data_IF_217930928292
#
_entry.id   IF_217930928292
#
_cell.length_a   1.000
_cell.length_b   1.000
_cell.length_c   1.000
_cell.angle_alpha   90.00
_cell.angle_beta   90.00
_cell.angle_gamma   90.00
#
_symmetry.space_group_name_H-M   'P 1'
#
loop_
_entity.id
_entity.type
_entity.pdbx_description
1 polymer ?
#
# COMPACT_ATOMS: atom_id res chain seq x y z
N UNK A 1 17.40 -64.68 -51.77
CA UNK A 1 18.58 -64.00 -52.62
C UNK A 1 18.21 -62.43 -52.39
N UNK A 2 19.33 -61.69 -52.24
CA UNK A 2 19.58 -60.71 -52.13
C UNK A 2 19.77 -59.93 -50.83
N UNK A 3 20.42 -59.78 -49.64
CA UNK A 3 21.77 -58.49 -49.86
C UNK A 3 21.24 -57.21 -50.06
N UNK A 4 21.31 -56.43 -48.35
CA UNK A 4 22.56 -55.73 -48.38
C UNK A 4 22.02 -53.95 -47.90
N UNK A 5 22.73 -53.23 -47.76
CA UNK A 5 24.04 -52.59 -46.89
C UNK A 5 23.51 -51.77 -46.35
N UNK A 6 24.87 -51.51 -44.81
CA UNK A 6 24.95 -50.72 -44.17
C UNK A 6 25.78 -49.26 -44.86
N UNK A 7 24.94 -47.78 -44.23
CA UNK A 7 25.84 -46.67 -44.05
C UNK A 7 25.77 -45.76 -43.48
N UNK A 8 26.25 -45.80 -41.84
CA UNK A 8 26.53 -44.36 -40.95
C UNK A 8 27.42 -43.66 -41.66
N UNK A 9 26.26 -42.28 -41.36
CA UNK A 9 27.42 -41.21 -41.68
C UNK A 9 26.88 -40.24 -40.21
N UNK A 10 27.86 -39.90 -39.95
CA UNK A 10 27.54 -38.88 -38.25
C UNK A 10 27.90 -37.83 -39.01
N UNK A 11 27.04 -36.59 -38.10
CA UNK A 11 27.10 -35.58 -38.81
C UNK A 11 26.91 -34.59 -36.70
N UNK A 12 28.13 -34.40 -36.32
CA UNK A 12 27.68 -33.54 -34.88
C UNK A 12 27.26 -31.82 -34.98
N UNK A 13 26.73 -31.29 -34.15
CA UNK A 13 26.19 -30.09 -33.83
C UNK A 13 25.12 -30.21 -33.90
N UNK A 14 24.35 -29.61 -32.82
CA UNK A 14 24.59 -28.83 -31.36
C UNK A 14 23.82 -29.44 -29.80
N UNK A 15 24.52 -29.43 -28.96
CA UNK A 15 23.64 -29.33 -27.86
C UNK A 15 23.06 -27.96 -27.19
N UNK A 16 21.99 -28.36 -28.11
CA UNK A 16 20.50 -26.93 -27.54
C UNK A 16 20.68 -27.12 -26.12
N UNK A 17 21.35 -26.53 -25.56
CA UNK A 17 21.05 -25.87 -24.47
C UNK A 17 20.07 -24.99 -23.98
N UNK A 18 18.97 -25.93 -23.51
CA UNK A 18 18.06 -25.20 -23.61
C UNK A 18 18.46 -24.67 -22.00
N UNK A 19 18.36 -23.18 -22.27
CA UNK A 19 18.78 -22.62 -21.15
C UNK A 19 17.46 -22.57 -20.51
N UNK A 20 17.66 -23.01 -19.22
CA UNK A 20 16.68 -22.96 -18.25
C UNK A 20 16.00 -21.56 -17.95
N UNK A 21 15.11 -21.25 -18.73
CA UNK A 21 14.45 -20.04 -18.27
C UNK A 21 14.11 -20.09 -17.05
N UNK A 22 14.58 -19.76 -16.11
CA UNK A 22 14.40 -19.47 -14.78
C UNK A 22 13.18 -18.73 -14.63
N UNK A 23 12.09 -19.18 -15.05
CA UNK A 23 10.29 -19.36 -15.17
C UNK A 23 10.89 -18.70 -13.65
N UNK A 24 10.42 -17.55 -13.18
CA UNK A 24 10.22 -17.15 -11.82
C UNK A 24 8.48 -17.67 -11.57
N UNK A 25 7.99 -18.08 -11.98
CA UNK A 25 7.11 -19.24 -11.37
C UNK A 25 7.25 -19.91 -10.30
N UNK A 26 7.56 -18.99 -9.21
CA UNK A 26 7.33 -19.57 -7.81
C UNK A 26 7.30 -18.62 -6.56
N UNK A 27 6.99 -17.68 -6.78
CA UNK A 27 6.75 -16.09 -6.29
C UNK A 27 5.58 -16.40 -5.79
N UNK A 28 4.85 -16.95 -4.79
CA UNK A 28 3.57 -17.31 -4.26
C UNK A 28 3.12 -15.68 -4.37
N UNK A 29 2.36 -15.89 -5.50
CA UNK A 29 1.59 -13.92 -5.64
C UNK A 29 0.70 -13.83 -4.06
N UNK A 30 0.93 -12.83 -3.61
CA UNK A 30 0.40 -12.21 -2.20
C UNK A 30 -0.95 -12.14 -3.03
N UNK A 31 -2.06 -12.21 -2.32
CA UNK A 31 -3.50 -11.72 -2.89
C UNK A 31 -4.03 -11.03 -1.88
N UNK A 32 -4.63 -9.45 -1.39
CA UNK A 32 -5.00 -9.10 -0.75
C UNK A 32 -6.67 -9.24 -1.08
N UNK A 33 -7.83 -9.58 -0.29
CA UNK A 33 -9.16 -9.18 -0.73
C UNK A 33 -9.68 -8.19 0.12
N UNK A 34 -10.72 -7.84 -0.32
CA UNK A 34 -10.99 -6.76 0.33
C UNK A 34 -12.66 -6.28 -0.12
N UNK A 35 -13.53 -6.12 0.58
CA UNK A 35 -15.09 -5.67 0.46
C UNK A 35 -15.51 -4.22 0.94
N UNK A 36 -16.57 -4.31 0.77
CA UNK A 36 -16.99 -2.75 1.44
C UNK A 36 -17.82 -3.15 2.85
N UNK A 37 -17.43 -2.58 4.12
CA UNK A 37 -17.77 -2.47 5.89
C UNK A 37 -18.92 -1.69 5.45
N UNK A 38 -19.16 -0.53 4.18
CA UNK A 38 -19.90 0.49 3.92
C UNK A 38 -20.44 0.73 2.85
N UNK A 39 -21.73 0.73 2.88
CA UNK A 39 -21.74 1.30 1.27
C UNK A 39 -21.52 2.73 0.75
N UNK A 40 -21.24 3.38 1.81
CA UNK A 40 -20.47 4.80 1.12
C UNK A 40 -19.20 4.63 0.80
N UNK A 41 -18.09 3.64 0.99
CA UNK A 41 -17.39 2.89 1.09
C UNK A 41 -16.81 3.37 -0.81
N UNK A 42 -15.22 3.76 -0.71
CA UNK A 42 -15.12 3.55 -2.15
C UNK A 42 -13.90 2.67 -2.37
N UNK A 43 -13.78 1.62 -4.12
CA UNK A 43 -13.27 0.83 -3.75
C UNK A 43 -11.59 0.98 -3.69
N UNK A 44 -10.61 0.53 -2.92
CA UNK A 44 -9.17 0.59 -2.92
C UNK A 44 -8.74 0.93 -4.36
N UNK A 45 -8.10 1.90 -4.94
CA UNK A 45 -7.89 2.12 -6.05
C UNK A 45 -6.00 2.23 -6.47
N UNK A 46 -5.33 2.19 -7.22
CA UNK A 46 -4.04 2.58 -7.31
C UNK A 46 -3.90 3.95 -7.41
N UNK A 47 -2.48 4.09 -6.52
CA UNK A 47 -2.75 5.56 -6.10
C UNK A 47 -1.91 6.16 -7.73
N UNK A 48 -2.44 6.53 -8.21
CA UNK A 48 -1.96 7.65 -9.78
C UNK A 48 -0.69 9.01 -8.74
N UNK A 49 0.23 8.70 -8.65
CA UNK A 49 0.58 9.97 -8.80
C UNK A 49 1.30 10.16 -10.37
N UNK A 50 1.42 12.08 -10.53
CA UNK A 50 1.76 12.07 -11.94
C UNK A 50 3.27 11.89 -11.95
N UNK A 51 3.67 10.77 -12.00
CA UNK A 51 5.36 10.43 -12.43
C UNK A 51 5.59 10.62 -14.07
N UNK A 52 5.79 12.25 -14.13
CA UNK A 52 6.33 12.59 -15.25
C UNK A 52 7.33 11.37 -15.95
N UNK A 53 6.41 11.17 -17.27
CA UNK A 53 6.46 9.92 -18.48
C UNK A 53 8.48 9.88 -18.82
N UNK A 54 8.03 11.19 -19.00
CA UNK A 54 9.64 11.71 -19.75
C UNK A 54 10.48 11.61 -18.98
N UNK A 55 10.86 11.61 -17.59
CA UNK A 55 11.98 11.62 -16.73
C UNK A 55 12.85 10.33 -16.69
N UNK A 56 14.00 10.59 -16.67
CA UNK A 56 15.18 9.38 -17.01
C UNK A 56 15.18 8.70 -15.90
N UNK A 57 15.19 7.50 -16.10
CA UNK A 57 15.45 6.17 -14.72
C UNK A 57 16.72 6.23 -14.56
N UNK A 58 17.39 6.71 -13.48
CA UNK A 58 18.63 6.58 -12.92
C UNK A 58 19.31 5.34 -13.12
N UNK A 59 18.08 4.19 -12.80
CA UNK A 59 18.47 2.41 -12.71
C UNK A 59 19.00 1.87 -14.21
N UNK A 60 18.76 2.81 -15.14
CA UNK A 60 19.34 2.39 -16.53
C UNK A 60 20.48 2.91 -16.89
N UNK A 61 21.38 4.04 -15.48
CA UNK A 61 22.56 4.40 -16.41
C UNK A 61 23.77 3.61 -15.46
N UNK A 62 24.73 4.26 -15.58
CA UNK A 62 25.73 4.02 -15.07
C UNK A 62 26.47 4.96 -14.04
N UNK A 63 27.43 4.63 -13.21
CA UNK A 63 27.50 5.75 -11.95
C UNK A 63 27.88 6.67 -12.57
N UNK A 64 28.58 6.54 -13.55
CA UNK A 64 29.32 8.47 -14.25
C UNK A 64 28.35 9.24 -15.19
N UNK A 65 27.49 8.05 -15.61
CA UNK A 65 26.07 8.63 -16.53
C UNK A 65 25.28 9.65 -15.35
N UNK A 66 25.03 8.87 -14.21
CA UNK A 66 24.53 9.57 -12.97
C UNK A 66 24.85 10.77 -12.40
N UNK A 67 26.65 10.65 -11.89
CA UNK A 67 27.42 11.84 -11.71
C UNK A 67 27.04 13.16 -12.86
N UNK A 68 27.35 12.68 -13.99
CA UNK A 68 27.03 13.53 -15.20
C UNK A 68 25.94 14.10 -14.93
N UNK A 69 24.67 13.36 -15.03
CA UNK A 69 23.27 14.27 -15.23
C UNK A 69 23.52 15.02 -13.75
N UNK A 70 23.83 14.69 -12.59
CA UNK A 70 23.64 15.32 -11.12
C UNK A 70 24.60 16.80 -11.15
N UNK A 71 25.12 16.73 -12.37
CA UNK A 71 26.55 17.98 -12.44
C UNK A 71 26.10 19.15 -13.15
N UNK A 72 25.37 18.15 -14.25
CA UNK A 72 24.79 19.12 -15.27
C UNK A 72 23.21 19.92 -14.88
N UNK A 73 23.07 19.93 -13.35
CA UNK A 73 21.59 21.16 -12.86
C UNK A 73 20.67 20.05 -13.07
N UNK A 74 20.35 18.97 -13.32
CA UNK A 74 18.91 18.24 -13.29
C UNK A 74 18.50 18.30 -11.91
N UNK A 75 16.87 19.16 -12.37
CA UNK A 75 16.11 19.04 -10.94
C UNK A 75 15.70 18.37 -10.60
N UNK A 76 15.97 17.83 -9.98
CA UNK A 76 14.80 16.66 -8.86
C UNK A 76 13.54 17.10 -8.29
N UNK A 77 12.95 15.99 -8.48
CA UNK A 77 11.42 16.25 -8.21
C UNK A 77 10.94 14.86 -7.15
N UNK A 78 9.65 15.73 -6.18
CA UNK A 78 9.53 14.41 -4.82
C UNK A 78 9.40 13.30 -5.84
N UNK A 79 8.93 12.92 -7.06
CA UNK A 79 8.20 11.86 -7.51
C UNK A 79 9.61 11.14 -8.51
N UNK A 80 10.81 11.87 -8.32
CA UNK A 80 11.61 10.74 -8.65
C UNK A 80 12.55 10.18 -7.89
N UNK A 81 11.84 9.87 -6.76
CA UNK A 81 12.35 8.96 -5.39
C UNK A 81 11.75 7.81 -5.52
N UNK A 82 12.73 6.81 -5.66
CA UNK A 82 12.41 5.34 -5.18
C UNK A 82 11.47 5.13 -4.62
N UNK A 83 11.36 5.04 -3.43
CA UNK A 83 10.35 5.32 -2.16
C UNK A 83 8.83 5.21 -2.69
N UNK A 84 9.17 6.79 -3.15
CA UNK A 84 7.91 7.42 -3.48
C UNK A 84 7.02 6.32 -4.81
N UNK A 85 8.12 6.08 -5.99
CA UNK A 85 7.51 5.25 -7.06
C UNK A 85 7.38 4.06 -6.46
N UNK A 86 7.75 3.33 -5.63
CA UNK A 86 7.14 2.00 -5.19
C UNK A 86 5.96 2.25 -4.13
N UNK A 87 5.79 2.91 -3.42
CA UNK A 87 4.14 3.50 -2.94
C UNK A 87 3.33 4.17 -4.34
N UNK A 88 3.57 4.42 -5.16
CA UNK A 88 2.49 4.69 -6.25
C UNK A 88 1.89 3.27 -6.74
N UNK A 89 3.60 2.61 -7.39
CA UNK A 89 2.82 1.53 -7.73
C UNK A 89 1.94 0.43 -7.28
N UNK A 90 2.06 0.65 -6.30
CA UNK A 90 2.08 -0.58 -5.45
C UNK A 90 0.91 -0.85 -3.91
N UNK A 91 0.81 1.03 -3.49
CA UNK A 91 -0.42 1.05 -2.53
C UNK A 91 -1.27 0.84 -3.16
N UNK A 92 -2.26 1.14 -2.30
CA UNK A 92 -4.17 1.06 -2.89
C UNK A 92 -4.60 2.56 -1.81
N UNK A 93 -4.88 3.81 -2.61
CA UNK A 93 -5.36 4.56 -2.05
C UNK A 93 -6.30 4.19 -1.33
N UNK A 94 -6.92 4.89 -0.07
CA UNK A 94 -8.40 4.95 0.58
C UNK A 94 -8.87 6.19 0.86
N UNK A 95 -9.84 6.62 0.60
CA UNK A 95 -10.61 7.51 0.31
C UNK A 95 -11.70 7.94 1.45
N UNK A 96 -12.14 9.16 1.46
CA UNK A 96 -12.73 9.67 2.71
C UNK A 96 -14.51 9.20 2.19
N UNK A 97 -15.12 8.55 2.89
CA UNK A 97 -16.61 8.20 2.48
C UNK A 97 -17.75 8.94 3.12
N UNK A 98 -17.26 10.14 3.60
CA UNK A 98 -18.19 10.64 4.56
C UNK A 98 -17.53 12.47 3.83
N UNK A 99 -18.55 13.64 4.13
CA UNK A 99 -18.04 14.79 4.28
C UNK A 99 -18.40 14.84 6.27
N UNK A 100 -16.93 15.01 6.43
CA UNK A 100 -16.06 16.09 7.67
C UNK A 100 -15.57 17.15 8.13
N UNK A 101 -16.37 17.41 9.16
CA UNK A 101 -15.25 18.49 9.40
C UNK A 101 -14.52 17.90 10.92
N UNK A 102 -13.10 17.93 11.24
CA UNK A 102 -12.47 18.45 12.45
C UNK A 102 -12.09 19.43 13.50
N UNK A 103 -12.02 19.47 14.26
CA UNK A 103 -10.65 20.70 14.93
C UNK A 103 -10.89 20.12 16.24
N UNK A 104 -9.22 20.47 16.21
CA UNK A 104 -8.60 20.67 18.17
C UNK A 104 -9.27 21.63 18.75
N UNK A 105 -9.55 21.41 19.79
CA UNK A 105 -10.41 22.18 20.97
C UNK A 105 -9.61 22.17 22.22
N UNK A 106 -9.58 23.14 23.34
CA UNK A 106 -8.62 22.79 24.67
C UNK A 106 -9.17 21.79 25.48
N UNK A 107 -10.35 21.00 25.39
CA UNK A 107 -10.88 19.70 25.60
C UNK A 107 -10.71 18.59 24.72
N UNK A 108 -10.11 18.71 23.78
CA UNK A 108 -9.71 17.59 22.79
C UNK A 108 -10.45 17.45 21.35
N UNK A 109 -10.54 16.61 20.39
CA UNK A 109 -11.20 16.73 19.47
C UNK A 109 -12.70 16.99 19.28
N UNK A 110 -13.08 17.45 18.34
CA UNK A 110 -14.77 17.93 18.04
C UNK A 110 -14.86 17.69 16.71
N UNK A 111 -16.00 17.25 16.33
CA UNK A 111 -15.82 16.46 14.80
C UNK A 111 -17.47 16.89 14.71
N UNK A 112 -17.46 17.04 13.37
CA UNK A 112 -18.82 16.89 12.83
C UNK A 112 -18.70 15.81 11.62
N UNK A 113 -19.54 14.68 11.14
CA UNK A 113 -20.17 13.59 10.57
C UNK A 113 -21.15 13.32 9.97
N UNK A 114 -21.66 12.98 9.33
CA UNK A 114 -23.49 12.09 8.96
C UNK A 114 -22.91 10.86 9.81
N UNK A 115 -24.35 10.42 10.68
CA UNK A 115 -24.22 9.09 11.31
C UNK A 115 -23.99 8.32 9.74
N UNK A 116 -23.29 6.81 10.50
CA UNK A 116 -23.29 5.88 9.20
C UNK A 116 -25.02 5.04 9.81
N UNK A 117 -26.11 5.00 8.77
CA UNK A 117 -27.24 4.57 8.65
C UNK A 117 -27.19 3.07 8.90
N UNK A 118 -28.00 2.44 9.24
CA UNK A 118 -28.14 0.90 9.34
C UNK A 118 -27.92 0.22 7.78
N UNK A 119 -28.58 0.51 7.29
CA UNK A 119 -28.61 -0.16 5.81
C UNK A 119 -27.52 0.17 4.96
N UNK A 120 -26.48 1.48 5.59
CA UNK A 120 -25.33 1.30 5.04
C UNK A 120 -24.10 0.25 5.46
N UNK A 121 -24.57 -0.44 6.24
CA UNK A 121 -24.00 -1.00 7.44
C UNK A 121 -23.42 -2.61 6.87
N UNK A 122 -23.06 -2.58 5.65
CA UNK A 122 -23.32 -4.29 4.93
C UNK A 122 -22.78 -5.17 5.49
N UNK A 123 -21.84 -5.30 6.31
CA UNK A 123 -21.70 -6.11 7.37
C UNK A 123 -21.65 -6.23 8.87
N UNK A 124 -22.72 -5.27 9.21
CA UNK A 124 -23.54 -5.13 10.26
C UNK A 124 -22.99 -4.42 10.97
N UNK A 125 -23.58 -5.07 12.75
CA UNK A 125 -23.25 -4.31 14.00
C UNK A 125 -21.79 -5.18 14.49
N UNK A 126 -21.06 -6.00 13.51
CA UNK A 126 -19.93 -6.48 14.07
C UNK A 126 -18.27 -5.32 13.99
N UNK A 127 -18.56 -4.42 13.77
CA UNK A 127 -17.88 -2.96 13.69
C UNK A 127 -18.21 -1.94 14.68
N UNK A 128 -17.04 -1.74 15.30
CA UNK A 128 -17.05 -1.04 16.59
C UNK A 128 -17.31 0.74 16.52
N UNK A 129 -17.70 1.43 15.92
CA UNK A 129 -18.28 2.83 15.28
C UNK A 129 -19.58 3.04 14.42
N UNK A 130 -20.79 3.22 15.06
CA UNK A 130 -21.68 3.87 14.45
C UNK A 130 -21.70 5.06 13.65
N UNK A 131 -20.07 5.98 13.54
CA UNK A 131 -19.63 6.81 12.94
C UNK A 131 -18.36 7.07 12.38
N UNK A 132 -18.43 8.07 11.27
CA UNK A 132 -17.27 7.72 10.55
C UNK A 132 -15.64 8.65 11.08
N UNK A 133 -15.99 8.84 12.12
CA UNK A 133 -14.90 9.33 12.94
C UNK A 133 -15.25 8.81 14.63
N UNK A 134 -14.21 8.61 15.73
CA UNK A 134 -14.45 8.23 16.43
C UNK A 134 -13.02 8.37 17.45
N UNK A 135 -12.61 8.38 18.48
CA UNK A 135 -11.37 9.00 19.00
C UNK A 135 -11.03 7.48 19.66
N UNK A 136 -9.87 7.23 19.84
CA UNK A 136 -8.72 5.95 20.19
C UNK A 136 -8.39 6.70 21.70
N UNK A 137 -9.38 6.06 22.73
CA UNK A 137 -8.79 6.24 24.39
C UNK A 137 -8.14 7.03 24.59
N UNK A 138 -8.79 8.52 23.94
CA UNK A 138 -8.35 9.48 24.87
C UNK A 138 -7.18 10.56 23.96
N UNK A 139 -6.69 9.55 23.19
CA UNK A 139 -5.37 9.68 22.54
C UNK A 139 -5.17 11.54 21.82
N UNK A 140 -6.60 12.22 21.93
CA UNK A 140 -6.26 13.59 20.93
C UNK A 140 -6.37 13.26 19.43
N UNK A 141 -6.20 12.24 18.81
CA UNK A 141 -6.16 11.99 17.29
C UNK A 141 -7.32 11.10 17.16
N UNK A 142 -8.18 11.84 16.27
CA UNK A 142 -9.25 11.27 15.57
C UNK A 142 -9.41 10.41 14.86
N UNK A 143 -9.80 8.99 14.72
CA UNK A 143 -9.96 7.88 13.79
C UNK A 143 -10.88 7.99 12.56
N UNK A 144 -10.73 8.08 11.62
CA UNK A 144 -11.45 7.97 10.73
C UNK A 144 -11.70 6.79 9.66
N UNK A 145 -12.51 5.75 10.02
CA UNK A 145 -13.57 4.68 9.54
C UNK A 145 -13.62 4.51 7.79
N UNK A 146 -12.96 4.62 6.95
CA UNK A 146 -13.03 4.88 6.06
C UNK A 146 -14.19 3.43 5.48
N UNK A 147 -14.34 2.28 5.66
CA UNK A 147 -15.28 1.62 5.50
C UNK A 147 -15.30 0.72 4.47
N UNK A 148 -14.05 0.41 4.04
CA UNK A 148 -13.09 -1.03 3.71
C UNK A 148 -12.69 -2.02 4.73
N UNK A 149 -13.02 -3.04 3.85
CA UNK A 149 -12.24 -4.04 4.94
C UNK A 149 -11.60 -4.71 3.95
N UNK A 150 -10.23 -5.29 4.47
CA UNK A 150 -8.78 -5.95 3.84
C UNK A 150 -8.81 -7.15 4.18
N UNK A 151 -8.68 -8.21 3.80
CA UNK A 151 -8.55 -9.40 4.49
C UNK A 151 -6.74 -9.93 3.88
N UNK A 152 -5.85 -10.37 4.49
CA UNK A 152 -4.54 -10.67 3.66
C UNK A 152 -3.89 -11.57 4.39
N UNK A 153 -2.73 -12.46 4.07
CA UNK A 153 -2.21 -13.67 5.14
C UNK A 153 -1.66 -13.11 5.86
N UNK A 154 -1.28 -13.93 6.77
CA UNK A 154 -0.82 -13.92 7.77
C UNK A 154 0.54 -13.36 8.28
N UNK A 155 1.36 -13.66 7.36
CA UNK A 155 2.79 -13.52 7.20
C UNK A 155 3.18 -12.02 6.53
N UNK A 156 2.24 -10.92 5.91
CA UNK A 156 1.87 -9.65 5.29
C UNK A 156 1.36 -9.04 6.76
N UNK A 157 2.49 -7.82 6.88
CA UNK A 157 1.43 -6.34 7.11
C UNK A 157 1.02 -5.58 6.20
N UNK A 158 0.11 -4.97 6.30
CA UNK A 158 -0.43 -3.39 5.91
C UNK A 158 0.45 -2.58 6.17
N UNK A 159 1.17 -2.08 5.87
CA UNK A 159 1.59 -0.57 6.13
C UNK A 159 0.68 0.58 5.56
N UNK A 160 0.35 1.51 6.42
CA UNK A 160 -0.80 2.62 6.15
C UNK A 160 0.43 3.81 6.66
N UNK A 161 0.14 4.49 5.37
CA UNK A 161 0.70 5.58 4.93
C UNK A 161 -0.13 7.43 4.41
N UNK A 162 0.58 7.91 4.96
CA UNK A 162 -0.36 9.17 4.33
C UNK A 162 0.63 9.34 2.88
N UNK A 163 -0.31 9.85 2.19
CA UNK A 163 -0.40 10.13 0.31
C UNK A 163 1.60 10.84 0.78
N UNK A 164 2.42 10.38 0.03
CA UNK A 164 3.66 10.30 -0.15
C UNK A 164 3.59 12.11 -1.06
N UNK A 165 4.90 12.78 -0.26
CA UNK A 165 4.62 14.07 -1.21
C UNK A 165 3.73 14.70 -1.06
N UNK A 166 2.81 14.60 0.00
CA UNK A 166 1.74 15.88 0.06
C UNK A 166 1.56 16.98 0.32
N UNK A 167 3.24 17.64 0.60
CA UNK A 167 3.35 19.10 0.61
C UNK A 167 3.29 19.43 -1.08
N UNK A 168 3.44 18.61 -1.92
CA UNK A 168 3.23 19.08 -3.27
C UNK A 168 2.44 18.64 -4.04
N UNK A 169 1.98 17.48 -3.74
CA UNK A 169 0.45 16.86 -4.28
C UNK A 169 -0.81 17.86 -4.21
N UNK A 170 -0.36 18.00 -2.29
CA UNK A 170 -2.02 18.22 -2.07
C UNK A 170 -1.04 18.98 -1.03
N UNK A 171 -0.78 20.74 -1.53
CA UNK A 171 -0.69 21.73 -0.35
C UNK A 171 -1.29 22.40 0.38
N UNK A 172 -2.88 21.88 0.51
CA UNK A 172 -3.92 22.23 1.25
C UNK A 172 -4.08 21.69 2.09
N UNK A 173 -3.74 20.42 2.06
CA UNK A 173 -3.59 19.45 2.87
C UNK A 173 -3.66 19.82 4.44
N UNK A 174 -4.51 19.51 5.59
CA UNK A 174 -4.48 19.89 6.69
C UNK A 174 -4.05 19.51 8.07
N UNK A 175 -4.17 18.07 7.42
CA UNK A 175 -3.44 16.74 8.60
C UNK A 175 -2.73 15.81 7.43
N UNK A 176 -2.00 14.98 8.84
CA UNK A 176 -1.25 14.20 8.25
C UNK A 176 -1.98 12.32 8.63
N UNK A 177 -1.47 11.42 7.77
CA UNK A 177 -1.69 10.52 8.56
C UNK A 177 -0.66 9.61 9.93
N UNK A 178 -0.91 9.08 10.73
CA UNK A 178 -0.02 8.71 11.50
C UNK A 178 0.06 7.53 11.29
N UNK A 179 1.51 7.09 10.68
CA UNK A 179 2.13 5.89 10.04
C UNK A 179 2.43 4.72 10.68
N UNK A 180 1.97 3.37 10.34
CA UNK A 180 2.14 2.39 10.87
C UNK A 180 2.17 0.74 10.41
N UNK A 181 2.66 0.26 10.46
CA UNK A 181 2.32 -1.50 10.36
C UNK A 181 1.27 -1.88 10.98
N UNK A 182 0.13 -2.11 10.50
CA UNK A 182 -1.00 -2.98 11.31
C UNK A 182 -0.83 -4.40 11.19
N UNK A 183 -0.45 -5.40 12.44
CA UNK A 183 -0.41 -6.23 12.56
C UNK A 183 -1.48 -7.11 13.62
N UNK A 184 -1.38 -7.93 13.99
CA UNK A 184 -2.23 -9.01 15.16
C UNK A 184 -2.18 -8.95 16.03
N UNK A 185 -0.93 -7.71 16.21
CA UNK A 185 -0.33 -7.84 18.39
C UNK A 185 -1.48 -7.05 19.14
N UNK A 186 -2.51 -5.93 18.76
CA UNK A 186 -3.55 -5.43 19.18
C UNK A 186 -4.48 -5.15 19.53
N UNK A 187 -5.72 -5.71 18.36
CA UNK A 187 -6.85 -6.12 18.23
C UNK A 187 -7.64 -6.38 17.18
N UNK A 188 -8.36 -7.36 17.55
CA UNK A 188 -8.59 -8.34 16.22
C UNK A 188 -9.71 -8.30 15.64
N UNK A 189 -9.30 -7.94 14.40
CA UNK A 189 -10.73 -7.95 13.96
C UNK A 189 -11.42 -9.12 13.04
N UNK A 190 -12.07 -9.63 13.18
CA UNK A 190 -12.80 -11.28 12.83
C UNK A 190 -12.80 -11.57 11.40
N UNK A 191 -11.85 -12.58 11.31
CA UNK A 191 -12.08 -12.53 9.94
C UNK A 191 -13.34 -13.94 9.98
N UNK A 192 -14.52 -13.34 8.87
CA UNK A 192 -15.77 -14.12 9.00
C UNK A 192 -15.70 -15.06 8.04
N UNK A 193 -14.92 -15.25 7.02
CA UNK A 193 -14.18 -16.16 6.01
C UNK A 193 -14.20 -17.56 6.88
N UNK A 194 -15.18 -18.80 6.00
CA UNK A 194 -14.01 -19.76 7.07
C UNK A 194 -12.88 -20.62 5.65
N UNK A 195 -13.42 -19.96 4.50
CA UNK A 195 -12.34 -21.01 3.17
C UNK A 195 -11.21 -19.67 3.35
N UNK A 196 -11.07 -18.60 4.02
CA UNK A 196 -9.62 -17.85 4.65
C UNK A 196 -9.22 -18.25 5.56
N UNK A 197 -8.70 -19.65 6.29
CA UNK A 197 -8.26 -19.89 7.34
C UNK A 197 -6.97 -19.01 8.20
N UNK A 198 -6.46 -19.04 6.63
CA UNK A 198 -4.62 -18.07 7.20
C UNK A 198 -4.18 -16.49 6.87
N UNK A 199 -5.91 -15.94 6.71
CA UNK A 199 -5.88 -14.78 6.68
C UNK A 199 -6.36 -13.64 7.93
N UNK A 200 -5.71 -12.65 8.17
CA UNK A 200 -6.36 -11.61 8.97
C UNK A 200 -7.14 -10.80 8.49
N UNK A 201 -8.22 -10.19 9.04
CA UNK A 201 -9.11 -9.17 8.83
C UNK A 201 -8.71 -7.93 8.97
N UNK A 202 -8.91 -6.84 8.78
CA UNK A 202 -8.56 -5.22 9.47
C UNK A 202 -9.39 -3.98 8.45
N UNK A 203 -9.66 -3.28 9.14
CA UNK A 203 -11.15 -2.46 9.06
C UNK A 203 -10.21 -0.68 8.73
N UNK A 204 -9.77 -0.51 7.34
CA UNK A 204 -8.87 0.60 6.85
C UNK A 204 -9.52 1.81 7.68
N UNK A 205 -9.16 1.96 8.96
CA UNK A 205 -9.17 3.19 9.86
C UNK A 205 -7.46 4.13 10.21
N UNK A 206 -7.54 5.15 9.73
CA UNK A 206 -6.66 6.22 9.48
C UNK A 206 -6.24 7.17 10.33
N UNK A 207 -5.62 7.52 11.64
CA UNK A 207 -5.53 8.48 12.65
C UNK A 207 -4.72 9.57 11.76
N UNK A 208 -5.72 10.58 12.38
CA UNK A 208 -4.80 11.85 11.70
C UNK A 208 -4.56 13.10 12.67
N UNK A 209 -3.43 13.41 11.89
CA UNK A 209 -2.85 14.76 13.06
C UNK A 209 -3.20 15.41 12.52
N UNK A 210 -4.20 16.44 12.92
CA UNK A 210 -4.54 17.88 12.31
C UNK A 210 -3.78 19.05 12.60
N UNK A 211 -3.42 19.82 12.21
CA UNK A 211 -2.49 21.15 12.08
C UNK A 211 -3.56 22.24 12.15
N UNK A 212 -4.72 22.18 11.82
CA UNK A 212 -5.54 23.20 12.06
C UNK A 212 -6.97 22.87 11.24
N UNK A 213 -8.12 23.36 11.90
CA UNK A 213 -9.15 22.87 11.29
C UNK A 213 -9.46 22.79 9.90
N UNK A 214 -10.06 20.96 9.35
CA UNK A 214 -9.71 20.70 8.93
C UNK A 214 -11.41 20.09 7.97
N UNK A 215 -11.45 19.78 7.02
CA UNK A 215 -12.77 19.84 6.17
C UNK A 215 -12.20 18.76 5.36
N UNK A 216 -13.14 17.39 5.28
CA UNK A 216 -12.79 16.40 4.67
C UNK A 216 -14.19 15.97 3.60
N UNK A 217 -13.65 15.82 2.36
CA UNK A 217 -15.14 15.94 1.06
C UNK A 217 -15.20 14.30 1.56
N UNK A 218 -16.10 14.00 0.82
CA UNK A 218 -16.23 12.55 0.49
C UNK A 218 -15.94 12.38 -0.92
N UNK A 219 -14.59 11.24 -0.82
CA UNK A 219 -14.16 10.81 -2.40
C UNK A 219 -12.82 11.45 -2.07
N UNK A 220 -12.19 12.50 -0.84
CA UNK A 220 -11.23 12.45 -0.85
C UNK A 220 -10.11 11.72 -0.48
N UNK A 221 -8.76 11.84 -1.01
CA UNK A 221 -7.26 10.84 -0.56
C UNK A 221 -7.48 11.17 1.25
N UNK A 222 -7.03 10.19 1.67
CA UNK A 222 -6.86 9.97 3.06
C UNK A 222 -5.66 9.49 3.50
N UNK A 223 -4.86 8.08 2.72
CA UNK A 223 -3.89 7.45 3.10
C UNK A 223 -3.75 6.35 2.00
N UNK A 224 -2.39 6.01 2.16
CA UNK A 224 -1.91 4.49 1.37
C UNK A 224 -2.36 3.29 2.08
N UNK A 225 -2.64 2.36 1.77
CA UNK A 225 -2.25 0.94 2.09
C UNK A 225 -1.40 0.39 0.96
N UNK A 226 -0.25 -0.09 1.68
CA UNK A 226 0.78 -0.85 0.96
C UNK A 226 0.96 -2.11 1.70
N UNK A 227 1.34 -3.55 1.56
CA UNK A 227 1.65 -4.40 1.72
C UNK A 227 2.82 -5.04 1.89
N UNK A 228 3.15 -5.02 3.38
CA UNK A 228 4.50 -5.50 3.73
C UNK A 228 5.05 -6.91 3.78
N UNK A 229 6.24 -7.32 3.81
CA UNK A 229 6.30 -8.82 4.48
C UNK A 229 6.92 -8.38 6.13
N UNK A 230 6.44 -9.08 6.61
CA UNK A 230 7.00 -9.20 8.34
C UNK A 230 8.34 -9.56 8.50
N UNK A 231 9.25 -8.79 9.37
CA UNK A 231 10.17 -9.42 9.06
C UNK A 231 10.51 -10.28 10.56
N UNK A 232 10.45 -11.82 10.10
CA UNK A 232 10.70 -12.96 11.02
C UNK A 232 12.04 -12.63 12.15
N UNK A 233 13.16 -12.63 11.46
CA UNK A 233 14.10 -11.93 12.44
C UNK A 233 15.36 -11.54 11.31
N UNK A 234 16.18 -10.51 12.13
CA UNK A 234 17.04 -9.31 11.47
C UNK A 234 17.96 -8.91 12.68
N UNK A 235 19.31 -8.75 11.56
CA UNK A 235 20.28 -8.14 12.44
C UNK A 235 20.86 -6.99 11.97
N UNK A 236 21.23 -6.04 12.41
CA UNK A 236 21.93 -5.03 11.93
C UNK A 236 23.34 -5.00 12.20
N UNK A 237 24.46 -5.30 11.19
CA UNK A 237 25.88 -5.49 11.27
C UNK A 237 26.20 -4.43 10.42
N UNK A 238 27.49 -3.52 10.75
CA UNK A 238 27.73 -2.61 9.90
C UNK A 238 29.06 -2.76 9.13
N UNK A 239 29.38 -3.06 7.56
CA UNK A 239 30.61 -3.72 7.02
C UNK A 239 31.75 -3.00 7.43
N UNK A 240 32.31 -4.13 8.16
CA UNK A 240 33.40 -3.29 8.52
C UNK A 240 34.66 -3.89 7.18
N UNK A 241 35.25 -2.34 6.32
CA UNK A 241 36.33 -2.53 5.69
C UNK A 241 37.49 -2.79 6.16
N UNK A 242 38.34 -3.52 5.26
CA UNK A 242 39.50 -4.11 5.59
C UNK A 242 40.29 -2.82 6.21
#
# INVERSE_FOLDING_TARGET
MRTGLIRLLSSSMEKESVEASTSDEGADKIVIYWEREYSTAFPPERLKLDFHPHRPMLSQMTLDEQRTLAAGGYKVLPDDCGPVRTVGNYGWLIRCPADIKLRRTASGVQWQSPPIAQEERLLGYKTFSGMYVDLILNSGYPKLCCGVRLYYPKHVGLMMKDLPNHFYHHPDRTFTVWEGIKTQEYKRTPNQYAWLPDYEAFTANFLLQLHKPTTIKRGDPIGVILPVLLPKQFELQEIQHP
#
